data_IF_674855182781
#
_entry.id   IF_674855182781
#
_cell.length_a   1.000
_cell.length_b   1.000
_cell.length_c   1.000
_cell.angle_alpha   90.00
_cell.angle_beta   90.00
_cell.angle_gamma   90.00
#
_symmetry.space_group_name_H-M   'P 1'
#
loop_
_entity.id
_entity.type
_entity.pdbx_description
1 polymer ?
#
# COMPACT_ATOMS: atom_id res chain seq x y z
N UNK A 1 23.74 22.48 -22.94
CA UNK A 1 24.09 20.87 -22.70
C UNK A 1 24.53 20.49 -21.62
N UNK A 2 25.84 21.24 -21.15
CA UNK A 2 26.75 21.08 -20.29
C UNK A 2 25.22 21.05 -18.43
N UNK A 3 24.32 22.09 -18.52
CA UNK A 3 23.62 22.36 -17.95
C UNK A 3 22.94 21.81 -17.53
N UNK A 4 22.41 20.65 -18.35
CA UNK A 4 21.07 19.78 -18.56
C UNK A 4 21.91 18.77 -18.19
N UNK A 5 22.73 18.21 -18.65
CA UNK A 5 23.88 16.93 -17.87
C UNK A 5 24.04 17.10 -16.44
N UNK A 6 24.42 17.97 -16.00
CA UNK A 6 24.48 18.31 -14.52
C UNK A 6 23.02 18.19 -13.61
N UNK A 7 22.06 18.60 -14.43
CA UNK A 7 20.96 18.75 -13.43
C UNK A 7 20.31 17.04 -14.07
N UNK A 8 20.60 16.60 -14.57
CA UNK A 8 19.94 14.88 -14.73
C UNK A 8 20.83 14.16 -14.12
N UNK A 9 22.54 14.11 -14.02
CA UNK A 9 23.34 13.39 -13.06
C UNK A 9 23.03 13.75 -11.45
N UNK A 10 22.50 14.91 -11.23
CA UNK A 10 21.76 15.31 -9.78
C UNK A 10 20.49 14.99 -9.60
N UNK A 11 19.32 14.67 -10.63
CA UNK A 11 18.43 13.35 -10.09
C UNK A 11 18.45 12.48 -10.43
N UNK A 12 19.83 11.86 -10.84
CA UNK A 12 19.53 10.13 -10.65
C UNK A 12 20.55 10.03 -9.77
N UNK A 13 21.71 11.28 -9.14
CA UNK A 13 21.98 10.97 -7.91
C UNK A 13 21.50 10.70 -6.97
N UNK A 14 20.34 11.94 -6.97
CA UNK A 14 18.89 12.05 -5.97
C UNK A 14 17.71 10.08 -6.08
N UNK A 15 17.91 10.34 -6.67
CA UNK A 15 16.85 8.82 -7.38
C UNK A 15 17.72 7.37 -6.81
N UNK A 16 18.79 7.41 -6.98
CA UNK A 16 19.69 6.14 -6.24
C UNK A 16 19.77 6.21 -5.20
N UNK A 17 19.91 7.10 -3.74
CA UNK A 17 20.29 7.57 -2.77
C UNK A 17 18.43 7.40 -2.24
N UNK A 18 17.64 7.05 -2.79
CA UNK A 18 15.97 6.95 -2.45
C UNK A 18 16.03 5.52 -1.12
N UNK A 19 16.02 5.57 -0.57
CA UNK A 19 15.75 4.34 0.20
C UNK A 19 15.07 2.99 -0.37
N UNK A 20 15.37 2.23 -0.91
CA UNK A 20 14.17 1.27 -1.01
C UNK A 20 13.29 0.71 -0.24
N UNK A 21 12.28 1.33 -0.27
CA UNK A 21 11.19 1.25 0.61
C UNK A 21 10.42 -0.25 -0.12
N UNK A 22 10.98 -1.21 0.21
CA UNK A 22 9.68 -2.67 -0.52
C UNK A 22 8.53 -2.39 -0.19
N UNK A 23 7.86 -1.58 0.57
CA UNK A 23 6.19 -1.22 0.56
C UNK A 23 5.60 -1.08 -1.38
N UNK A 24 4.02 -1.59 -0.72
CA UNK A 24 3.45 -1.58 -1.43
C UNK A 24 3.28 0.09 -2.31
N UNK A 25 3.03 0.51 -3.25
CA UNK A 25 2.17 1.37 -3.67
C UNK A 25 0.61 1.25 -4.24
N UNK A 26 -0.10 1.83 -5.06
CA UNK A 26 -1.59 1.76 -5.98
C UNK A 26 -1.19 -0.18 -6.62
N UNK A 27 -0.10 -0.20 -7.03
CA UNK A 27 0.04 -1.44 -7.87
C UNK A 27 0.32 -2.82 -7.34
N UNK A 28 1.11 -2.51 -6.30
CA UNK A 28 1.01 -3.69 -5.36
C UNK A 28 -0.24 -4.03 -4.63
N UNK A 29 -1.14 -2.86 -4.06
CA UNK A 29 -2.39 -3.26 -3.20
C UNK A 29 -3.65 -3.55 -4.69
N UNK A 30 -3.42 -3.47 -5.94
CA UNK A 30 -3.88 -3.85 -7.14
C UNK A 30 -3.61 -5.08 -7.10
N UNK A 31 -2.88 -5.94 -7.14
CA UNK A 31 -2.23 -6.88 -7.71
C UNK A 31 -2.38 -7.68 -6.34
N UNK A 32 -2.06 -7.75 -5.48
CA UNK A 32 -2.44 -8.23 -4.11
C UNK A 32 -4.17 -8.68 -4.33
N UNK A 33 -4.94 -7.67 -4.31
CA UNK A 33 -6.35 -7.71 -4.31
C UNK A 33 -6.81 -8.61 -5.45
N UNK A 34 -6.41 -8.55 -6.50
CA UNK A 34 -6.61 -8.78 -8.00
C UNK A 34 -6.18 -10.85 -7.84
N UNK A 35 -4.83 -10.99 -7.45
CA UNK A 35 -5.04 -12.59 -6.79
C UNK A 35 -6.03 -12.82 -6.36
N UNK A 36 -6.05 -12.50 -4.87
CA UNK A 36 -7.27 -12.91 -3.65
C UNK A 36 -8.64 -12.68 -4.01
N UNK A 37 -9.11 -12.18 -5.10
CA UNK A 37 -10.19 -12.57 -5.70
C UNK A 37 -10.43 -13.90 -6.22
N UNK A 38 -9.38 -14.25 -7.15
CA UNK A 38 -9.42 -15.48 -7.83
C UNK A 38 -9.31 -16.65 -6.59
N UNK A 39 -9.49 -16.76 -5.16
CA UNK A 39 -9.19 -17.59 -4.62
C UNK A 39 -10.79 -17.26 -3.32
N UNK A 40 -11.46 -16.38 -3.68
CA UNK A 40 -12.86 -16.46 -2.92
C UNK A 40 -13.37 -17.67 -2.80
N UNK A 41 -14.25 -17.69 -2.04
CA UNK A 41 -15.59 -19.05 -2.31
C UNK A 41 -16.70 -18.65 -3.19
N UNK A 42 -17.63 -18.79 -3.41
CA UNK A 42 -18.43 -18.36 -4.33
C UNK A 42 -19.37 -17.43 -2.76
N UNK A 43 -19.91 -17.73 -2.06
CA UNK A 43 -20.62 -17.06 -1.06
C UNK A 43 -19.66 -15.78 -0.60
N UNK A 44 -18.23 -16.00 -0.55
CA UNK A 44 -17.11 -14.94 -0.63
C UNK A 44 -17.45 -13.61 -1.31
N UNK A 45 -17.41 -14.29 -2.66
CA UNK A 45 -17.25 -13.33 -4.10
C UNK A 45 -18.62 -12.83 -4.06
N UNK A 46 -19.44 -13.41 -3.70
CA UNK A 46 -20.89 -12.68 -4.00
C UNK A 46 -21.42 -11.23 -2.91
N UNK A 47 -20.75 -12.01 -1.66
CA UNK A 47 -20.87 -11.11 -0.27
C UNK A 47 -19.76 -9.74 -0.77
N UNK A 48 -18.57 -9.90 -1.29
CA UNK A 48 -17.46 -8.52 -1.91
C UNK A 48 -18.52 -7.94 -2.96
N UNK A 49 -18.94 -8.59 -4.06
CA UNK A 49 -19.39 -7.88 -5.16
C UNK A 49 -21.03 -6.87 -4.47
N UNK A 50 -21.61 -7.47 -3.40
CA UNK A 50 -22.44 -6.72 -3.07
C UNK A 50 -21.65 -5.41 -2.18
N UNK A 51 -20.88 -5.73 -0.98
CA UNK A 51 -20.49 -4.70 -0.44
C UNK A 51 -20.18 -3.48 -1.22
N UNK A 52 -19.13 -4.00 -2.38
CA UNK A 52 -18.44 -3.03 -3.36
C UNK A 52 -19.45 -1.75 -3.75
N UNK A 53 -18.61 -0.45 -3.53
CA UNK A 53 -19.76 0.60 -4.52
C UNK A 53 -19.67 0.45 -6.31
N UNK A 54 -20.55 0.99 -6.72
CA UNK A 54 -20.73 0.49 -7.61
C UNK A 54 -19.79 0.52 -8.90
N UNK A 55 -19.47 2.00 -8.32
CA UNK A 55 -18.40 2.57 -9.69
C UNK A 55 -16.70 1.21 -9.73
N UNK A 56 -16.40 0.55 -8.46
CA UNK A 56 -15.82 -0.33 -8.93
C UNK A 56 -16.35 -1.69 -9.77
N UNK A 57 -17.02 -1.52 -10.07
CA UNK A 57 -17.47 -2.53 -11.20
C UNK A 57 -17.54 -4.12 -10.71
N UNK A 58 -17.59 -4.38 -9.98
CA UNK A 58 -17.30 -5.76 -8.91
C UNK A 58 -15.95 -6.33 -8.90
N UNK A 59 -15.11 -5.21 -9.08
CA UNK A 59 -13.17 -5.34 -9.05
C UNK A 59 -12.92 -4.96 -7.30
N UNK A 60 -12.53 -5.54 -6.41
CA UNK A 60 -12.04 -5.16 -5.27
C UNK A 60 -10.77 -5.11 -5.79
N UNK A 61 -9.87 -5.06 -6.50
CA UNK A 61 -8.74 -4.35 -6.75
C UNK A 61 -8.62 -2.90 -7.10
N UNK A 62 -9.87 -2.84 -7.91
CA UNK A 62 -9.91 -1.63 -8.13
C UNK A 62 -9.78 -0.08 -6.92
N UNK A 63 -10.42 -0.95 -5.85
CA UNK A 63 -10.68 -0.08 -4.48
C UNK A 63 -9.58 -0.38 -3.67
N UNK A 64 -8.44 -1.24 -3.95
CA UNK A 64 -8.06 -1.51 -2.57
C UNK A 64 -6.70 -0.77 -2.19
N UNK A 65 -6.63 0.54 -2.90
CA UNK A 65 -6.08 1.24 -2.37
C UNK A 65 -6.42 2.79 -1.58
N UNK A 66 -7.89 2.56 -1.32
CA UNK A 66 -8.39 3.74 -0.83
C UNK A 66 -8.02 3.83 0.53
N UNK A 67 -8.05 2.96 1.34
CA UNK A 67 -7.24 3.34 2.55
C UNK A 67 -6.14 4.38 2.66
N UNK A 68 -5.39 3.77 1.86
CA UNK A 68 -3.95 4.81 1.70
C UNK A 68 -4.81 6.01 1.22
N UNK A 69 -5.48 6.56 0.63
CA UNK A 69 -6.34 7.50 -0.05
C UNK A 69 -6.52 8.19 1.27
N UNK A 70 -7.50 8.10 1.88
CA UNK A 70 -8.10 8.12 3.24
C UNK A 70 -7.64 8.70 4.50
N UNK A 71 -6.61 7.66 4.53
CA UNK A 71 -5.35 7.96 5.79
C UNK A 71 -4.95 9.51 6.48
N UNK A 72 -5.21 10.62 5.55
CA UNK A 72 -4.79 11.98 5.99
C UNK A 72 -6.06 12.49 6.32
N UNK A 73 -7.64 12.41 6.15
CA UNK A 73 -8.68 12.59 6.26
C UNK A 73 -8.71 11.63 7.89
N UNK A 74 -8.89 10.26 8.02
CA UNK A 74 -8.92 9.50 9.14
C UNK A 74 -7.70 9.64 9.51
N UNK A 75 -7.59 10.36 9.99
CA UNK A 75 -5.84 11.28 11.22
C UNK A 75 -5.35 9.43 11.85
N UNK A 76 -6.30 9.16 12.44
CA UNK A 76 -6.01 7.49 13.52
C UNK A 76 -5.97 6.14 12.31
N UNK A 77 -6.63 6.30 11.41
CA UNK A 77 -6.04 5.07 10.23
C UNK A 77 -4.45 4.67 10.12
N UNK A 78 -4.14 6.17 9.97
CA UNK A 78 -2.53 6.06 9.48
C UNK A 78 -1.26 5.30 10.33
N UNK A 79 -1.52 5.26 11.56
CA UNK A 79 -0.44 4.35 11.93
C UNK A 79 -0.87 2.54 12.05
N UNK A 80 -1.90 2.23 11.42
CA UNK A 80 -2.50 0.83 11.15
C UNK A 80 -1.79 0.23 9.46
N UNK A 81 -0.89 1.15 8.91
CA UNK A 81 -0.62 0.46 7.83
C UNK A 81 0.95 0.26 8.00
N UNK A 82 1.53 0.15 9.14
CA UNK A 82 2.99 -0.35 9.40
C UNK A 82 3.07 -0.54 10.40
N UNK A 83 4.08 -1.64 11.27
CA UNK A 83 4.64 -2.01 12.53
C UNK A 83 6.00 -1.41 12.29
N UNK A 84 6.00 -0.36 13.93
CA UNK A 84 7.39 0.32 13.80
C UNK A 84 8.22 -0.70 14.64
N UNK A 85 9.39 -1.33 14.31
CA UNK A 85 10.31 -2.44 15.47
C UNK A 85 11.35 -1.17 16.01
N UNK A 86 11.90 -1.59 17.06
CA UNK A 86 12.92 -0.74 17.65
C UNK A 86 14.08 -1.47 17.11
N UNK A 87 14.50 -1.26 15.93
CA UNK A 87 16.02 -1.80 15.80
C UNK A 87 16.13 -3.30 15.26
N UNK A 88 15.37 -4.29 16.08
CA UNK A 88 15.83 -5.09 15.86
C UNK A 88 14.97 -6.30 14.97
N UNK A 89 15.25 -7.48 14.92
CA UNK A 89 14.98 -8.19 12.92
C UNK A 89 13.99 -8.97 13.33
N UNK A 90 13.04 -8.95 14.31
CA UNK A 90 12.05 -9.60 15.26
C UNK A 90 10.64 -8.66 15.53
N UNK A 91 9.49 -9.78 15.23
CA UNK A 91 8.10 -8.40 15.69
C UNK A 91 7.59 -9.47 16.44
N UNK A 92 6.80 -8.14 17.46
CA UNK A 92 6.49 -8.67 19.08
C UNK A 92 5.22 -7.64 19.27
N UNK A 93 3.98 -8.38 18.98
CA UNK A 93 3.00 -7.15 19.33
C UNK A 93 2.77 -6.56 20.69
N UNK A 94 2.98 -7.36 21.75
CA UNK A 94 2.63 -6.66 22.71
C UNK A 94 3.96 -5.18 23.24
N UNK A 95 5.09 -5.77 22.69
CA UNK A 95 6.08 -4.19 22.39
C UNK A 95 5.69 -3.53 22.02
N UNK A 96 5.15 -3.60 20.70
CA UNK A 96 4.73 -2.88 19.49
C UNK A 96 3.55 -1.75 19.68
N UNK A 97 2.23 -2.59 20.49
CA UNK A 97 1.23 -1.96 20.98
C UNK A 97 0.40 -2.46 22.63
N UNK A 98 1.61 -1.63 23.09
CA UNK A 98 0.49 -2.09 24.32
C UNK A 98 -0.33 -1.70 24.78
N UNK A 99 -1.22 -2.15 25.57
CA UNK A 99 -2.38 -2.10 25.98
C UNK A 99 -2.87 -1.17 26.80
#
# INVERSE_FOLDING_TARGET
MALLLFVQIVLFSLIARAPNLDAWGKEGHYMVCKIAEQYLTAEASELVTELLPADAGGDLASVCSWADEVRFRFRWSAPLHYANTPGVCNFNYARIYPI
#
